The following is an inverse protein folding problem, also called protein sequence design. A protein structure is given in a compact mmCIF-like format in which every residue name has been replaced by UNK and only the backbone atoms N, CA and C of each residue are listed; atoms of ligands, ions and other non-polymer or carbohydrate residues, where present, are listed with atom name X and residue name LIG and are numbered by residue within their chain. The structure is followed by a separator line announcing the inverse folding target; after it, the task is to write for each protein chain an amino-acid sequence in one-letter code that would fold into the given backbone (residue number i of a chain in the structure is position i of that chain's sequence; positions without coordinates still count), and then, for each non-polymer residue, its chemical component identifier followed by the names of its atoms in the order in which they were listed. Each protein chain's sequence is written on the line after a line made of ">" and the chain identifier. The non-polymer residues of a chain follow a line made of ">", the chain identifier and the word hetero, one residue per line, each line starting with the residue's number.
data_IF_545164067293
#
_entry.id   IF_545164067293
#
_cell.length_a   1.000
_cell.length_b   1.000
_cell.length_c   1.000
_cell.angle_alpha   90.00
_cell.angle_beta   90.00
_cell.angle_gamma   90.00
#
_symmetry.space_group_name_H-M   'P 1'
#
loop_
_entity.id
_entity.type
_entity.pdbx_description
1 polymer ?
#
# COMPACT_ATOMS: atom_id res chain seq x y z
N UNK A 1 -27.30 5.09 -0.34
CA UNK A 1 -26.57 4.46 -1.61
C UNK A 1 -24.91 4.44 -1.10
N UNK A 2 -24.62 3.21 -1.32
CA UNK A 2 -22.87 3.23 -0.92
C UNK A 2 -22.64 3.33 -2.41
N UNK A 3 -21.14 3.75 -2.56
CA UNK A 3 -20.62 3.45 -3.51
C UNK A 3 -19.75 2.29 -3.20
N UNK A 4 -19.87 1.63 -4.76
CA UNK A 4 -19.20 0.14 -4.67
C UNK A 4 -18.28 0.11 -5.46
N UNK A 5 -17.32 1.06 -5.67
CA UNK A 5 -16.05 1.74 -5.90
C UNK A 5 -14.94 1.83 -4.87
N UNK A 6 -14.01 0.59 -4.28
CA UNK A 6 -13.21 1.40 -3.66
C UNK A 6 -12.29 1.73 -3.98
N UNK A 7 -12.07 2.70 -3.41
CA UNK A 7 -10.51 3.16 -3.69
C UNK A 7 -9.09 2.65 -3.10
N UNK A 8 -7.98 2.57 -3.92
CA UNK A 8 -6.87 1.97 -3.42
C UNK A 8 -5.87 2.53 -3.64
N UNK A 9 -5.05 2.95 -2.76
CA UNK A 9 -3.77 3.77 -3.37
C UNK A 9 -2.20 2.85 -2.95
N UNK A 10 -2.20 2.76 -3.99
CA UNK A 10 -0.58 1.92 -4.25
C UNK A 10 0.54 3.43 -4.40
N UNK A 11 1.07 2.86 -3.36
CA UNK A 11 2.49 3.96 -2.79
C UNK A 11 3.67 3.20 -3.26
N UNK A 12 4.57 3.66 -4.11
CA UNK A 12 5.74 2.84 -4.59
C UNK A 12 6.42 3.82 -5.53
N UNK A 13 7.95 3.92 -4.99
CA UNK A 13 8.54 4.94 -6.12
C UNK A 13 9.04 4.17 -7.42
N UNK A 14 8.33 3.31 -7.85
CA UNK A 14 8.70 2.19 -9.10
C UNK A 14 8.12 2.44 -9.76
N UNK A 15 7.59 3.24 -10.67
CA UNK A 15 6.44 3.24 -11.43
C UNK A 15 5.76 1.85 -12.74
N UNK A 16 6.68 1.50 -12.63
CA UNK A 16 6.64 -0.21 -13.29
C UNK A 16 6.04 -1.07 -12.42
N UNK A 17 6.44 -1.22 -11.39
CA UNK A 17 5.37 -2.08 -10.19
C UNK A 17 4.54 -1.54 -10.23
N UNK A 18 4.12 -0.19 -9.95
CA UNK A 18 2.95 0.38 -10.03
C UNK A 18 2.21 -0.03 -10.68
N UNK A 19 1.87 0.64 -11.96
CA UNK A 19 1.63 -0.14 -12.90
C UNK A 19 1.18 -1.13 -13.73
N UNK A 20 2.41 -2.40 -13.07
CA UNK A 20 1.61 -3.60 -13.35
C UNK A 20 1.09 -3.95 -12.29
N UNK A 21 0.68 -3.71 -10.98
CA UNK A 21 -0.28 -4.32 -9.92
C UNK A 21 -1.23 -3.35 -10.06
N UNK A 22 -1.45 -2.33 -10.49
CA UNK A 22 -3.03 -1.54 -11.02
C UNK A 22 -3.42 -2.45 -11.93
N UNK A 23 -2.51 -2.77 -13.24
CA UNK A 23 -3.66 -3.95 -14.40
C UNK A 23 -3.46 -4.63 -13.63
N UNK A 24 -2.73 -5.43 -12.74
CA UNK A 24 -3.66 -6.97 -12.26
C UNK A 24 -4.54 -6.34 -11.52
N UNK A 25 -4.76 -5.64 -10.57
CA UNK A 25 -5.64 -5.61 -9.96
C UNK A 25 -7.23 -5.15 -10.43
N UNK A 26 -6.96 -4.48 -11.29
CA UNK A 26 -8.05 -4.20 -12.41
C UNK A 26 -8.71 -5.29 -13.02
N UNK A 27 -7.15 -5.75 -13.77
CA UNK A 27 -8.18 -7.30 -13.92
C UNK A 27 -9.06 -8.39 -13.64
N UNK A 28 -8.81 -8.27 -12.05
CA UNK A 28 -9.08 -9.03 -10.92
C UNK A 28 -10.78 -8.55 -10.25
N UNK A 29 -10.92 -7.02 -10.81
CA UNK A 29 -11.72 -6.40 -10.22
C UNK A 29 -12.17 -5.05 -10.85
N UNK A 30 -12.44 -4.93 -11.65
CA UNK A 30 -12.46 -3.04 -12.59
C UNK A 30 -13.28 -2.32 -11.69
N UNK A 31 -14.02 -2.84 -10.57
CA UNK A 31 -14.93 -1.47 -10.32
C UNK A 31 -13.79 -1.12 -9.00
N UNK A 32 -12.38 -1.05 -8.83
CA UNK A 32 -11.86 -0.85 -8.21
C UNK A 32 -11.56 0.57 -8.93
N UNK A 33 -11.02 1.61 -7.57
CA UNK A 33 -10.27 3.30 -8.06
C UNK A 33 -9.20 3.03 -7.87
N UNK A 34 -8.21 2.92 -8.47
CA UNK A 34 -7.02 3.15 -8.14
C UNK A 34 -6.27 4.22 -7.99
N UNK A 35 -5.15 4.60 -7.59
CA UNK A 35 -4.42 6.15 -6.90
C UNK A 35 -2.79 5.34 -6.82
N UNK A 36 -2.51 5.73 -7.79
CA UNK A 36 -0.84 5.55 -7.42
C UNK A 36 -0.09 6.94 -7.16
N UNK A 37 1.12 6.43 -6.49
CA UNK A 37 2.07 7.63 -5.89
C UNK A 37 3.50 7.20 -5.83
N UNK A 38 4.30 8.14 -6.10
CA UNK A 38 5.53 7.83 -6.05
C UNK A 38 6.22 8.21 -5.15
N UNK A 39 5.63 8.95 -3.75
CA UNK A 39 6.10 9.08 -2.67
C UNK A 39 5.56 8.65 -1.56
N UNK A 40 5.75 8.60 -0.01
CA UNK A 40 4.68 8.34 0.81
C UNK A 40 3.90 9.97 1.06
N UNK A 41 5.04 11.14 0.92
CA UNK A 41 4.22 12.38 0.83
C UNK A 41 3.11 12.74 0.11
N UNK A 42 3.08 12.44 -1.21
CA UNK A 42 2.16 12.70 -2.07
C UNK A 42 0.76 11.52 -1.17
N UNK A 43 1.37 10.56 -0.99
CA UNK A 43 -0.11 9.81 -0.16
C UNK A 43 -0.04 10.65 0.76
N UNK A 44 0.09 10.71 1.65
CA UNK A 44 -0.52 11.33 3.02
C UNK A 44 -0.95 12.74 2.89
N UNK A 45 -0.71 13.81 1.39
CA UNK A 45 -1.35 14.69 0.90
C UNK A 45 -2.94 14.43 0.60
N UNK A 46 -3.03 13.07 0.04
CA UNK A 46 -4.68 12.62 -0.93
C UNK A 46 -4.53 11.69 0.67
N UNK A 47 -4.94 11.53 1.46
CA UNK A 47 -5.74 11.03 2.50
C UNK A 47 -6.82 11.29 2.87
N UNK A 48 -7.74 12.82 2.69
CA UNK A 48 -8.60 13.14 2.30
C UNK A 48 -9.64 12.73 1.34
N UNK A 49 -8.83 11.62 0.24
CA UNK A 49 -9.79 11.44 -0.23
C UNK A 49 -10.43 9.83 0.38
N UNK A 50 -10.28 9.91 1.33
CA UNK A 50 -10.71 8.35 2.05
C UNK A 50 -10.32 7.14 1.71
N UNK A 51 -9.47 6.70 0.98
CA UNK A 51 -9.11 5.49 0.69
C UNK A 51 -9.58 4.07 1.69
N UNK A 52 -9.75 3.27 0.90
CA UNK A 52 -10.14 2.33 1.51
C UNK A 52 -8.83 0.82 2.07
N UNK A 53 -7.99 1.26 1.45
CA UNK A 53 -6.94 0.39 1.69
C UNK A 53 -5.89 0.98 1.06
N UNK A 54 -4.62 1.00 1.28
CA UNK A 54 -3.34 1.51 0.30
C UNK A 54 -2.11 0.10 0.55
N UNK A 55 -1.66 0.40 -0.27
CA UNK A 55 -0.40 -0.65 -0.25
C UNK A 55 1.17 -0.09 -0.24
N UNK A 56 1.52 -0.40 0.74
CA UNK A 56 2.72 0.65 0.98
C UNK A 56 3.76 -0.35 0.26
N UNK A 57 4.71 0.34 -0.13
CA UNK A 57 6.51 -0.22 -0.28
C UNK A 57 6.97 0.43 0.66
N UNK A 58 7.44 -1.03 1.14
CA UNK A 58 8.62 -0.59 2.31
C UNK A 58 9.68 0.34 2.35
N UNK A 59 9.91 0.13 1.29
CA UNK A 59 11.75 1.29 0.34
C UNK A 59 11.25 2.36 -0.47
N UNK A 60 10.58 3.15 0.18
CA UNK A 60 10.19 4.47 -0.27
C UNK A 60 11.15 5.73 -0.73
N UNK A 61 12.31 5.01 -0.31
CA UNK A 61 13.43 6.55 -0.22
C UNK A 61 15.03 5.73 -1.60
N UNK A 62 14.54 4.69 -2.15
CA UNK A 62 15.50 3.98 -2.91
C UNK A 62 15.97 5.42 -3.70
N UNK A 63 15.07 6.14 -4.75
CA UNK A 63 15.47 7.10 -5.48
C UNK A 63 15.34 8.26 -4.63
N UNK A 64 14.88 8.61 -3.88
CA UNK A 64 14.67 10.31 -3.16
C UNK A 64 15.26 9.65 -1.54
N UNK A 65 16.87 10.15 -1.28
CA UNK A 65 16.78 9.42 0.15
C UNK A 65 16.55 10.67 0.62
N UNK A 66 15.88 11.68 0.71
CA UNK A 66 15.51 12.58 1.48
C UNK A 66 13.61 12.24 1.89
N UNK A 67 13.38 11.52 1.30
CA UNK A 67 12.02 11.18 0.98
C UNK A 67 11.78 9.96 2.25
N UNK A 68 10.81 10.23 2.75
CA UNK A 68 10.56 9.32 4.03
C UNK A 68 10.19 7.77 3.53
N UNK A 69 10.56 6.80 4.94
CA UNK A 69 10.74 4.96 4.17
C UNK A 69 8.85 4.50 4.97
N UNK A 70 8.90 3.88 3.89
CA UNK A 70 7.41 3.14 4.57
C UNK A 70 7.41 3.16 5.72
N UNK A 71 8.26 2.47 6.95
CA UNK A 71 7.59 2.55 7.89
C UNK A 71 6.95 3.60 8.64
N UNK A 72 7.79 4.80 8.18
CA UNK A 72 7.49 6.67 8.56
C UNK A 72 6.17 6.76 8.18
N UNK A 73 5.95 6.35 6.84
CA UNK A 73 4.74 6.74 6.54
C UNK A 73 3.35 6.07 6.95
N UNK A 74 3.90 4.84 7.28
CA UNK A 74 2.71 3.50 7.76
C UNK A 74 1.98 4.33 9.50
N UNK A 75 2.83 4.86 9.96
CA UNK A 75 3.02 5.39 11.17
C UNK A 75 1.87 6.85 10.78
N UNK A 76 2.33 7.49 10.38
CA UNK A 76 1.55 8.77 9.86
C UNK A 76 0.16 8.34 9.25
N UNK A 77 0.05 7.58 8.42
CA UNK A 77 -1.16 6.80 8.03
C UNK A 77 -1.77 6.61 9.43
N UNK A 78 -1.44 6.14 10.39
CA UNK A 78 -2.46 5.61 11.27
C UNK A 78 -1.76 6.48 12.41
N UNK A 79 -1.82 7.43 12.86
CA UNK A 79 -2.04 8.80 13.20
C UNK A 79 -3.29 9.20 12.79
N UNK A 80 -3.30 9.58 11.35
CA UNK A 80 -4.43 10.05 10.80
C UNK A 80 -5.75 9.22 10.75
N UNK A 81 -5.72 7.68 10.46
CA UNK A 81 -6.68 7.13 10.48
C UNK A 81 -5.94 5.90 10.77
N UNK A 82 -6.43 5.46 11.78
CA UNK A 82 -6.16 3.91 12.45
C UNK A 82 -6.97 2.88 12.25
N UNK A 83 -8.06 3.41 11.41
CA UNK A 83 -8.82 1.94 11.05
C UNK A 83 -8.55 1.44 9.33
N UNK A 84 -7.60 2.62 8.49
CA UNK A 84 -7.34 2.29 7.43
C UNK A 84 -6.27 0.72 6.97
N UNK A 85 -6.89 -0.09 6.40
CA UNK A 85 -5.56 -1.33 6.53
C UNK A 85 -4.85 -0.98 5.38
N UNK A 86 -3.66 -1.27 5.92
CA UNK A 86 -2.25 -0.59 5.33
C UNK A 86 -1.30 -2.26 5.09
N UNK A 87 -1.20 -2.41 3.54
CA UNK A 87 -0.69 -3.82 3.37
C UNK A 87 0.91 -3.48 2.80
N UNK A 88 1.62 -3.81 3.58
CA UNK A 88 3.59 -3.78 3.02
C UNK A 88 3.64 -4.51 2.17
N UNK A 89 4.75 -4.06 1.24
CA UNK A 89 5.39 -4.56 0.38
C UNK A 89 6.51 -4.87 0.16
N UNK A 90 7.50 -5.66 0.53
CA UNK A 90 8.64 -5.60 0.59
C UNK A 90 9.14 -6.56 -0.27
N UNK A 91 11.13 -6.27 -0.71
CA UNK A 91 12.07 -6.95 -1.09
C UNK A 91 12.71 -7.61 -0.54
N UNK A 92 12.62 -7.35 0.78
CA UNK A 92 13.04 -7.88 1.93
C UNK A 92 12.27 -9.21 2.75
N UNK A 93 12.91 -10.40 2.85
CA UNK A 93 12.26 -11.39 4.00
C UNK A 93 12.79 -11.34 5.25
N UNK A 94 12.56 -10.45 6.23
CA UNK A 94 13.26 -10.31 7.39
C UNK A 94 11.71 -10.05 8.27
N UNK A 95 12.07 -10.88 9.40
CA UNK A 95 11.15 -11.44 10.09
C UNK A 95 10.93 -9.85 11.34
N UNK A 96 12.35 -9.50 11.82
CA UNK A 96 11.84 -8.48 12.34
C UNK A 96 11.08 -7.05 11.93
N UNK A 97 11.68 -7.07 10.32
CA UNK A 97 11.03 -5.78 9.65
C UNK A 97 9.57 -6.30 9.49
N UNK A 98 8.84 -7.63 9.39
CA UNK A 98 7.68 -7.78 9.19
C UNK A 98 6.82 -7.44 10.35
N UNK A 99 7.54 -8.22 11.47
CA UNK A 99 6.89 -7.88 12.94
C UNK A 99 6.84 -6.44 14.00
N UNK A 100 7.68 -5.59 12.80
CA UNK A 100 7.85 -4.20 13.47
C UNK A 100 6.47 -3.51 12.38
N UNK A 101 6.52 -4.01 11.13
CA UNK A 101 4.87 -2.68 10.63
C UNK A 101 3.91 -3.46 10.99
N UNK A 102 3.83 -4.57 11.37
CA UNK A 102 2.38 -5.20 11.89
C UNK A 102 2.28 -4.52 13.34
N UNK A 103 3.59 -4.16 14.24
CA UNK A 103 3.56 -3.30 15.40
C UNK A 103 2.51 -2.02 15.58
N UNK A 104 3.35 -1.23 14.50
CA UNK A 104 2.48 -0.23 13.92
C UNK A 104 1.39 -0.26 12.69
N UNK A 105 0.62 -1.19 12.95
CA UNK A 105 -0.66 -1.15 12.28
C UNK A 105 -0.89 -1.75 11.19
N UNK A 106 0.10 -2.22 10.43
CA UNK A 106 -0.04 -3.28 8.72
C UNK A 106 -1.07 -4.53 8.95
N UNK A 107 -1.63 -4.70 8.12
CA UNK A 107 -2.24 -5.79 8.59
C UNK A 107 -1.92 -6.83 7.79
N UNK A 108 -0.71 -6.49 7.01
CA UNK A 108 -0.18 -7.71 6.48
C UNK A 108 1.51 -7.36 5.78
N UNK A 109 2.43 -8.08 5.89
CA UNK A 109 3.68 -7.89 4.92
C UNK A 109 4.00 -9.35 4.09
N UNK A 110 3.93 -8.26 2.63
CA UNK A 110 3.80 -9.23 1.39
C UNK A 110 5.47 -9.20 0.74
N UNK A 111 5.83 -10.00 0.76
CA UNK A 111 7.10 -9.99 -0.02
C UNK A 111 6.78 -10.15 -1.74
N UNK A 112 7.67 -9.48 -2.18
CA UNK A 112 7.70 -8.85 -3.57
C UNK A 112 8.25 -10.56 -4.04
N UNK A 113 7.55 -10.87 -4.81
CA UNK A 113 7.97 -12.66 -5.03
C UNK A 113 7.00 -12.83 -6.25
N UNK A 114 6.32 -14.13 -6.67
CA UNK A 114 5.57 -14.49 -8.07
C UNK A 114 4.32 -14.38 -7.44
N UNK A 115 3.95 -14.67 -6.18
CA UNK A 115 2.20 -14.54 -5.78
C UNK A 115 2.40 -13.00 -5.43
N UNK A 116 3.02 -12.25 -5.09
CA UNK A 116 2.43 -10.97 -4.68
C UNK A 116 1.32 -10.04 -4.37
N UNK A 117 0.91 -10.17 -5.91
CA UNK A 117 0.31 -9.94 -7.02
C UNK A 117 -1.21 -10.29 -5.69
N UNK A 118 -1.35 -11.72 -6.27
CA UNK A 118 -2.37 -12.10 -5.79
C UNK A 118 -2.56 -12.23 -4.33
N UNK A 119 -1.97 -12.45 -3.44
CA UNK A 119 -1.62 -12.40 -1.89
C UNK A 119 -2.37 -11.19 -1.71
N UNK A 120 -1.71 -9.70 -2.39
CA UNK A 120 -2.66 -8.19 -1.89
C UNK A 120 -3.53 -8.19 -2.38
N UNK A 121 -4.03 -8.86 -3.43
CA UNK A 121 -5.38 -8.62 -4.25
C UNK A 121 -6.81 -9.42 -2.85
N UNK A 122 -6.06 -10.54 -2.62
CA UNK A 122 -6.95 -11.30 -1.69
C UNK A 122 -6.60 -10.59 -0.27
N UNK A 123 -5.72 -9.64 0.17
CA UNK A 123 -5.54 -9.07 1.33
C UNK A 123 -6.66 -8.03 1.35
N UNK A 124 -6.81 -7.42 0.23
CA UNK A 124 -7.52 -6.48 -0.15
C UNK A 124 -8.74 -6.82 -0.25
N UNK A 125 -9.51 -7.70 -0.90
CA UNK A 125 -11.15 -8.42 -0.49
C UNK A 125 -11.21 -8.59 0.77
N UNK A 126 -9.93 -9.13 1.96
CA UNK A 126 -10.60 -9.48 3.30
C UNK A 126 -10.66 -8.15 4.03
N UNK A 127 -10.29 -6.97 3.48
CA UNK A 127 -10.08 -5.94 4.14
C UNK A 127 -11.10 -4.96 3.90
N UNK A 128 -11.75 -5.04 3.32
CA UNK A 128 -12.56 -3.55 2.27
C UNK A 128 -14.14 -4.12 1.52
#
# INVERSE_FOLDING_TARGET
>A
MTNNKPTIFIVDDEPLLSEMLTDYLMEQHSGFNIRSFATGEACLQSLDEQPDAVVLDYHLNSKEKDAANGIDILKEIKKQNKALPVIILSSQESYGTAAQTIMHGAVHYVIKSQDAFKEIFQLIKANV
#
